data_IF_406428321595
#
_entry.id   IF_406428321595
#
_cell.length_a   1.000
_cell.length_b   1.000
_cell.length_c   1.000
_cell.angle_alpha   90.00
_cell.angle_beta   90.00
_cell.angle_gamma   90.00
#
_symmetry.space_group_name_H-M   'P 1'
#
loop_
_entity.id
_entity.type
_entity.pdbx_description
1 polymer ?
#
# COMPACT_ATOMS: atom_id res chain seq x y z
N UNK A 1 10.86 -7.32 3.84
CA UNK A 1 11.54 -7.50 2.32
C UNK A 1 12.86 -7.01 2.49
N UNK A 2 14.34 -7.83 2.23
CA UNK A 2 15.26 -6.77 1.89
C UNK A 2 15.93 -6.99 0.14
N UNK A 3 16.14 -5.79 -0.05
CA UNK A 3 16.37 -5.13 -1.80
C UNK A 3 16.74 -6.54 -2.30
N UNK A 4 17.67 -6.85 -1.72
CA UNK A 4 18.65 -8.01 -2.97
C UNK A 4 17.89 -9.21 -3.27
N UNK A 5 16.98 -9.02 -2.51
CA UNK A 5 15.48 -10.70 -2.82
C UNK A 5 15.10 -10.16 -4.58
N UNK A 6 15.07 -9.11 -5.06
CA UNK A 6 14.45 -8.62 -6.56
C UNK A 6 15.70 -8.93 -7.11
N UNK A 7 16.66 -9.00 -7.05
CA UNK A 7 17.78 -9.85 -7.59
C UNK A 7 17.43 -11.47 -8.50
N UNK A 8 16.67 -11.84 -7.87
CA UNK A 8 15.83 -12.98 -8.00
C UNK A 8 14.91 -13.42 -8.60
N UNK A 9 13.84 -12.08 -8.79
CA UNK A 9 12.66 -11.78 -9.48
C UNK A 9 12.42 -11.85 -10.54
N UNK A 10 11.22 -12.61 -11.16
CA UNK A 10 10.58 -12.47 -12.56
C UNK A 10 9.89 -11.66 -13.37
N UNK A 11 9.66 -10.66 -11.98
CA UNK A 11 9.05 -9.54 -12.37
C UNK A 11 9.20 -8.58 -11.59
N UNK A 12 8.93 -7.61 -11.66
CA UNK A 12 9.55 -6.28 -10.68
C UNK A 12 8.39 -5.17 -11.38
N UNK A 13 7.65 -5.05 -10.47
CA UNK A 13 6.83 -3.43 -10.67
C UNK A 13 7.03 -2.51 -9.86
N UNK A 14 7.57 -1.54 -10.32
CA UNK A 14 7.85 -0.19 -9.37
C UNK A 14 6.89 0.84 -9.38
N UNK A 15 6.23 1.04 -8.80
CA UNK A 15 4.66 2.19 -8.58
C UNK A 15 5.26 3.22 -7.81
N UNK A 16 5.27 4.26 -8.28
CA UNK A 16 4.78 5.38 -8.05
C UNK A 16 6.30 6.05 -7.27
N UNK A 17 7.25 5.37 -7.65
CA UNK A 17 8.86 5.64 -6.90
C UNK A 17 9.60 6.03 -8.30
N UNK A 18 10.43 7.14 -7.84
CA UNK A 18 11.37 7.26 -8.94
C UNK A 18 12.61 6.62 -8.28
N UNK A 19 13.13 5.12 -8.74
CA UNK A 19 13.71 4.61 -8.08
C UNK A 19 15.28 4.62 -8.40
N UNK A 20 15.53 5.16 -9.60
CA UNK A 20 16.54 5.11 -10.32
C UNK A 20 17.86 6.69 -9.86
N UNK A 21 16.61 7.69 -9.27
CA UNK A 21 17.44 8.94 -8.67
C UNK A 21 17.30 8.72 -6.96
N UNK A 22 16.04 8.42 -6.56
CA UNK A 22 16.09 8.35 -4.97
C UNK A 22 16.76 7.14 -4.34
N UNK A 23 16.94 6.16 -5.05
CA UNK A 23 17.52 5.39 -4.18
C UNK A 23 18.72 4.50 -5.26
N UNK A 24 19.70 4.54 -5.74
CA UNK A 24 20.40 4.30 -6.88
C UNK A 24 21.26 2.81 -6.49
N UNK A 25 21.58 2.84 -4.94
CA UNK A 25 21.98 1.49 -3.96
C UNK A 25 20.86 0.54 -4.44
N UNK A 26 19.51 0.65 -4.15
CA UNK A 26 18.82 -0.46 -4.28
C UNK A 26 18.14 -0.98 -5.67
N UNK A 27 18.30 0.24 -6.65
CA UNK A 27 17.79 0.27 -7.88
C UNK A 27 18.73 -0.71 -8.42
N UNK A 28 19.96 -1.25 -8.40
CA UNK A 28 20.82 -2.19 -8.52
C UNK A 28 20.26 -3.51 -8.65
N UNK A 29 19.60 -3.54 -8.03
CA UNK A 29 18.82 -5.16 -7.93
C UNK A 29 17.64 -5.62 -8.97
N UNK A 30 16.42 -4.31 -8.98
CA UNK A 30 15.85 -4.62 -10.43
C UNK A 30 16.20 -4.32 -11.33
N UNK A 31 17.79 -3.88 -11.53
CA UNK A 31 17.95 -4.02 -12.82
C UNK A 31 19.06 -5.23 -13.36
N UNK A 32 19.80 -5.93 -12.04
CA UNK A 32 20.15 -7.03 -12.38
C UNK A 32 19.38 -8.41 -12.09
N UNK A 33 18.03 -8.13 -11.49
CA UNK A 33 16.84 -8.83 -12.48
C UNK A 33 16.88 -9.08 -13.73
N UNK A 34 16.81 -7.50 -14.54
CA UNK A 34 16.42 -7.75 -15.74
C UNK A 34 17.17 -8.34 -16.47
N UNK A 35 18.33 -7.51 -16.16
CA UNK A 35 19.53 -8.83 -16.92
C UNK A 35 19.65 -9.87 -16.72
N UNK A 36 18.59 -10.74 -15.98
CA UNK A 36 19.04 -12.23 -15.87
C UNK A 36 17.30 -12.29 -16.66
N UNK A 37 16.99 -11.45 -17.37
CA UNK A 37 15.03 -11.57 -18.31
C UNK A 37 14.16 -11.59 -17.53
N UNK A 38 14.27 -10.63 -16.34
CA UNK A 38 12.74 -10.40 -15.35
C UNK A 38 11.86 -9.23 -16.34
N UNK A 39 10.80 -9.20 -16.33
CA UNK A 39 10.11 -8.03 -16.64
C UNK A 39 10.31 -7.24 -15.75
N UNK A 40 10.80 -5.94 -16.12
CA UNK A 40 10.74 -4.35 -15.12
C UNK A 40 9.35 -3.58 -15.93
N UNK A 41 8.38 -3.35 -14.73
CA UNK A 41 7.31 -2.46 -15.03
C UNK A 41 7.53 -1.25 -14.03
N UNK A 42 7.12 -0.15 -14.25
CA UNK A 42 7.10 1.07 -14.00
C UNK A 42 5.77 1.96 -13.88
N UNK A 43 5.09 2.14 -13.22
CA UNK A 43 4.20 3.31 -12.77
C UNK A 43 3.71 4.19 -12.36
N UNK A 44 4.08 5.12 -13.44
CA UNK A 44 4.30 6.49 -12.90
C UNK A 44 3.31 7.65 -13.54
N UNK A 45 2.37 8.70 -13.46
CA UNK A 45 2.12 9.55 -14.63
C UNK A 45 3.48 10.19 -14.78
N UNK A 46 4.43 10.15 -14.34
CA UNK A 46 5.15 11.06 -15.05
C UNK A 46 6.50 9.89 -16.13
N UNK A 47 7.17 10.07 -16.95
CA UNK A 47 8.28 9.66 -17.11
C UNK A 47 9.61 9.95 -16.83
N UNK A 48 10.29 9.28 -15.89
CA UNK A 48 11.70 9.45 -15.40
C UNK A 48 12.56 8.59 -15.83
N UNK A 49 13.54 8.72 -15.12
CA UNK A 49 15.14 7.75 -15.33
C UNK A 49 14.88 6.41 -14.72
N UNK A 50 13.70 5.77 -14.04
CA UNK A 50 13.04 4.81 -13.98
C UNK A 50 12.40 4.44 -15.05
N UNK A 51 11.30 4.90 -15.74
CA UNK A 51 11.03 4.93 -17.15
C UNK A 51 11.58 4.50 -18.02
N UNK A 52 13.03 5.20 -18.15
CA UNK A 52 13.36 5.32 -19.57
C UNK A 52 14.22 4.01 -19.46
N UNK A 53 14.47 2.82 -18.28
CA UNK A 53 14.39 1.56 -18.48
C UNK A 53 13.84 0.62 -17.84
N UNK A 54 12.58 0.83 -17.75
CA UNK A 54 11.08 -0.15 -17.67
C UNK A 54 11.23 -0.67 -19.38
N UNK A 55 10.87 -2.30 -19.25
CA UNK A 55 10.43 -3.06 -20.00
C UNK A 55 9.06 -2.24 -20.57
N UNK A 56 7.95 -1.83 -19.57
CA UNK A 56 6.59 -1.40 -19.29
C UNK A 56 6.53 0.02 -18.43
N UNK A 57 6.45 1.34 -19.26
CA UNK A 57 5.80 2.32 -18.78
C UNK A 57 4.40 2.21 -18.72
N UNK A 58 3.53 2.51 -17.20
CA UNK A 58 2.06 2.84 -17.17
C UNK A 58 2.26 4.05 -16.95
N UNK A 59 1.66 4.96 -17.35
CA UNK A 59 1.23 6.04 -17.40
C UNK A 59 -0.08 6.45 -16.45
N UNK A 60 -0.61 6.17 -15.52
CA UNK A 60 -1.47 6.24 -14.72
C UNK A 60 -1.91 7.65 -15.15
N UNK A 61 -3.19 7.89 -13.83
CA UNK A 61 -3.63 9.46 -14.04
C UNK A 61 -3.00 9.50 -12.59
N UNK A 62 -2.62 10.70 -12.59
CA UNK A 62 -2.28 11.11 -10.99
C UNK A 62 -3.16 10.87 -10.18
N UNK A 63 -3.12 10.29 -8.93
CA UNK A 63 -4.68 10.08 -7.94
C UNK A 63 -5.32 8.58 -8.33
N UNK A 64 -4.84 8.16 -9.36
CA UNK A 64 -5.70 6.51 -10.03
C UNK A 64 -5.08 5.26 -9.61
N UNK A 65 -4.22 5.45 -8.66
CA UNK A 65 -3.14 4.32 -8.13
C UNK A 65 -4.26 3.14 -7.75
N UNK A 66 -5.41 3.34 -6.39
CA UNK A 66 -6.43 2.76 -5.92
C UNK A 66 -7.08 2.24 -7.54
N UNK A 67 -7.68 2.85 -8.39
CA UNK A 67 -8.88 2.51 -9.81
C UNK A 67 -7.56 1.20 -10.41
N UNK A 68 -6.28 1.51 -10.62
CA UNK A 68 -5.26 0.88 -11.22
C UNK A 68 -5.15 -0.70 -10.62
N UNK A 69 -4.70 -0.13 -9.25
CA UNK A 69 -4.53 -1.77 -8.73
C UNK A 69 -5.79 -2.31 -8.59
N UNK A 70 -7.30 -1.55 -8.64
CA UNK A 70 -8.39 -2.26 -8.45
C UNK A 70 -8.55 -3.26 -9.61
N UNK A 71 -8.36 -2.66 -10.54
CA UNK A 71 -8.55 -2.91 -11.94
C UNK A 71 -7.44 -4.52 -12.24
N UNK A 72 -6.33 -4.14 -11.61
CA UNK A 72 -5.44 -5.57 -11.31
C UNK A 72 -5.99 -6.69 -10.72
N UNK A 73 -6.60 -6.23 -9.81
CA UNK A 73 -7.34 -7.61 -8.87
C UNK A 73 -7.74 -8.19 -9.03
N UNK A 74 -9.01 -6.91 -9.91
CA UNK A 74 -10.39 -7.82 -10.79
C UNK A 74 -10.32 -8.24 -11.96
N UNK A 75 -8.72 -8.53 -12.48
CA UNK A 75 -8.35 -9.34 -13.52
C UNK A 75 -7.74 -10.06 -13.28
N UNK A 76 -6.99 -10.26 -11.91
CA UNK A 76 -6.73 -11.60 -11.38
C UNK A 76 -7.78 -12.86 -11.15
N UNK A 77 -8.73 -12.05 -9.93
CA UNK A 77 -10.04 -12.55 -9.92
C UNK A 77 -10.67 -13.18 -10.71
N UNK A 78 -10.79 -12.65 -12.03
CA UNK A 78 -11.78 -13.03 -13.71
C UNK A 78 -10.47 -14.03 -13.93
N UNK A 79 -9.23 -14.23 -13.78
CA UNK A 79 -8.41 -14.91 -14.60
C UNK A 79 -8.87 -16.69 -14.56
N UNK A 80 -7.75 -17.22 -15.39
CA UNK A 80 -8.11 -18.86 -15.24
C UNK A 80 -7.59 -19.18 -14.30
N UNK A 81 -6.22 -18.96 -14.14
CA UNK A 81 -5.46 -19.45 -13.23
C UNK A 81 -6.44 -19.37 -12.01
N UNK A 82 -6.89 -18.16 -11.26
CA UNK A 82 -7.74 -18.37 -10.21
C UNK A 82 -9.04 -19.03 -10.22
N UNK A 83 -9.72 -19.35 -11.19
CA UNK A 83 -10.89 -20.14 -11.41
C UNK A 83 -10.20 -21.38 -11.18
N UNK A 84 -8.86 -21.75 -11.58
CA UNK A 84 -8.50 -23.04 -12.04
C UNK A 84 -7.37 -24.06 -11.15
N UNK A 85 -6.82 -23.08 -10.20
CA UNK A 85 -5.74 -23.47 -9.37
C UNK A 85 -6.18 -23.10 -8.23
N UNK A 86 -6.26 -24.19 -7.52
CA UNK A 86 -6.95 -24.26 -5.88
C UNK A 86 -5.32 -23.83 -5.03
N UNK A 87 -4.34 -24.38 -5.28
CA UNK A 87 -3.21 -24.15 -4.84
C UNK A 87 -3.52 -22.37 -4.56
N UNK A 88 -3.23 -21.54 -6.41
CA UNK A 88 -2.82 -20.27 -5.68
C UNK A 88 -4.32 -19.38 -5.25
N UNK A 89 -5.25 -19.82 -5.24
CA UNK A 89 -6.42 -19.35 -4.56
C UNK A 89 -6.17 -19.35 -2.85
N UNK A 90 -6.21 -20.81 -2.47
CA UNK A 90 -5.69 -20.99 -1.24
C UNK A 90 -4.86 -20.42 -0.74
N UNK A 91 -3.72 -20.38 -1.40
CA UNK A 91 -2.99 -19.45 -0.86
C UNK A 91 -3.12 -17.98 -0.59
N UNK A 92 -3.75 -17.34 -1.44
CA UNK A 92 -3.89 -16.07 -2.12
C UNK A 92 -5.09 -15.92 -0.59
N UNK A 93 -6.12 -16.58 -0.38
CA UNK A 93 -6.69 -15.97 0.47
C UNK A 93 -6.70 -16.36 1.83
N UNK A 94 -6.02 -17.49 1.90
CA UNK A 94 -5.36 -18.13 3.23
C UNK A 94 -4.42 -17.34 4.18
N UNK A 95 -3.51 -17.13 3.26
CA UNK A 95 -1.94 -16.78 3.29
C UNK A 95 -1.41 -15.35 3.06
N UNK A 96 -2.23 -14.49 3.06
CA UNK A 96 -1.71 -12.99 2.79
C UNK A 96 -3.26 -12.06 3.18
N UNK A 97 -3.41 -11.40 3.09
CA UNK A 97 -4.01 -9.99 3.29
C UNK A 97 -5.49 -9.99 2.40
N UNK A 98 -5.71 -10.61 1.21
CA UNK A 98 -6.59 -10.33 -0.26
C UNK A 98 -7.86 -10.22 0.73
N UNK A 99 -8.20 -11.32 1.27
CA UNK A 99 -9.47 -11.78 1.72
C UNK A 99 -9.74 -10.59 2.90
N UNK A 100 -9.03 -9.88 3.57
CA UNK A 100 -9.62 -8.83 4.59
C UNK A 100 -10.01 -7.75 3.98
N UNK A 101 -11.21 -7.11 4.42
CA UNK A 101 -11.66 -6.04 3.87
C UNK A 101 -11.41 -4.90 5.50
N UNK A 102 -11.12 -3.86 5.29
CA UNK A 102 -11.14 -2.74 6.42
C UNK A 102 -12.38 -2.58 6.70
N UNK A 103 -12.74 -2.43 7.99
CA UNK A 103 -13.68 -2.57 8.47
C UNK A 103 -15.05 -0.50 8.34
N UNK A 104 -15.91 -0.87 8.40
CA UNK A 104 -16.65 0.84 7.66
C UNK A 104 -16.60 2.19 8.54
N UNK A 105 -15.85 1.89 9.58
CA UNK A 105 -15.78 2.59 10.18
C UNK A 105 -14.14 3.69 9.78
N UNK A 106 -13.49 2.89 8.73
CA UNK A 106 -12.21 3.72 8.38
C UNK A 106 -13.16 4.54 7.10
N UNK A 107 -12.67 6.23 7.59
CA UNK A 107 -12.61 6.86 6.59
C UNK A 107 -11.25 7.63 6.38
N UNK A 108 -11.05 7.63 5.24
CA UNK A 108 -9.92 8.60 4.49
C UNK A 108 -9.82 9.97 4.83
N UNK A 109 -8.64 10.82 4.55
CA UNK A 109 -8.50 12.34 3.80
C UNK A 109 -9.74 12.64 3.26
N UNK A 110 -10.47 11.95 2.02
CA UNK A 110 -11.23 12.65 1.17
C UNK A 110 -12.43 12.64 1.89
N UNK A 111 -12.76 12.10 2.55
CA UNK A 111 -13.93 11.93 3.62
C UNK A 111 -14.12 12.22 5.07
N UNK A 112 -12.82 12.80 5.47
CA UNK A 112 -12.64 13.28 6.65
C UNK A 112 -11.79 14.43 6.62
N UNK A 113 -11.86 15.33 5.84
CA UNK A 113 -11.71 16.72 5.94
C UNK A 113 -9.96 16.81 5.64
N UNK A 114 -9.41 16.05 5.04
CA UNK A 114 -7.88 15.88 5.46
C UNK A 114 -7.30 15.16 6.12
N UNK A 115 -7.88 14.62 7.02
CA UNK A 115 -7.42 13.85 8.04
C UNK A 115 -8.12 12.03 7.65
N UNK A 116 -7.48 11.18 8.87
CA UNK A 116 -8.01 9.84 8.80
C UNK A 116 -9.33 10.00 9.70
N UNK A 117 -9.91 8.75 10.04
CA UNK A 117 -10.90 8.59 10.89
C UNK A 117 -10.08 8.62 12.37
N UNK A 118 -10.22 8.84 13.77
CA UNK A 118 -9.78 8.42 14.59
C UNK A 118 -9.22 9.37 14.90
N UNK A 119 -8.71 10.48 14.32
CA UNK A 119 -7.96 11.31 15.34
C UNK A 119 -8.67 11.98 16.46
N UNK A 120 -8.17 12.43 17.98
CA UNK A 120 -8.80 12.52 18.77
C UNK A 120 -8.26 14.21 18.94
N UNK A 121 -9.58 14.63 19.29
CA UNK A 121 -9.97 15.96 19.62
C UNK A 121 -9.37 16.03 21.11
N UNK A 122 -8.90 17.20 21.28
CA UNK A 122 -8.01 17.73 22.54
C UNK A 122 -9.91 17.61 23.83
N UNK A 123 -8.89 17.02 25.11
CA UNK A 123 -9.86 17.12 25.58
C UNK A 123 -9.35 17.83 26.82
N UNK A 124 -9.79 18.78 28.06
CA UNK A 124 -8.92 19.35 28.98
C UNK A 124 -8.66 17.95 29.87
N UNK A 125 -7.07 18.59 30.10
CA UNK A 125 -6.30 17.47 30.78
C UNK A 125 -5.44 16.80 30.25
N UNK A 126 -5.03 17.45 29.27
CA UNK A 126 -4.49 16.51 27.95
C UNK A 126 -3.15 17.49 28.72
N UNK A 127 -1.51 16.87 28.75
CA UNK A 127 -0.85 17.63 29.08
C UNK A 127 0.19 18.35 27.69
N UNK A 128 0.07 17.84 26.68
CA UNK A 128 0.02 18.11 25.12
C UNK A 128 0.12 19.35 24.43
N UNK A 129 0.57 20.40 24.42
CA UNK A 129 -0.13 21.22 23.25
C UNK A 129 -0.89 20.99 21.93
N UNK A 130 -2.26 21.64 22.00
CA UNK A 130 -3.05 20.81 21.07
C UNK A 130 -2.88 22.01 19.86
N UNK A 131 -2.46 20.75 18.92
CA UNK A 131 -1.91 21.80 17.69
C UNK A 131 -3.32 22.06 16.65
N UNK A 132 -4.06 22.79 16.79
CA UNK A 132 -5.49 23.09 15.87
C UNK A 132 -6.54 22.54 16.77
N UNK A 133 -6.41 22.41 18.17
CA UNK A 133 -7.17 21.92 19.19
C UNK A 133 -7.67 20.31 18.87
N UNK A 134 -6.57 19.62 18.46
CA UNK A 134 -6.08 17.60 18.59
C UNK A 134 -4.83 17.54 18.87
N UNK A 135 -5.16 16.33 19.65
CA UNK A 135 -3.99 16.06 20.45
C UNK A 135 -2.50 15.60 19.73
N UNK A 136 -3.00 15.14 18.05
CA UNK A 136 -2.12 14.28 17.28
C UNK A 136 -2.15 13.44 17.60
N UNK A 137 -2.56 12.51 17.88
CA UNK A 137 -3.03 11.08 18.53
C UNK A 137 -4.29 10.77 17.72
N UNK A 138 -3.91 8.98 16.88
CA UNK A 138 -5.39 8.96 16.43
C UNK A 138 -5.53 7.64 17.11
N UNK A 139 -7.00 7.24 17.20
CA UNK A 139 -7.34 6.07 17.85
C UNK A 139 -7.35 4.81 16.69
N UNK A 140 -6.66 4.08 16.62
CA UNK A 140 -6.22 3.09 15.87
C UNK A 140 -7.57 1.71 15.36
N UNK A 141 -8.34 2.14 16.15
CA UNK A 141 -9.68 1.08 16.03
C UNK A 141 -10.33 1.24 14.95
N UNK A 142 -10.22 2.65 14.49
CA UNK A 142 -11.16 3.00 12.87
C UNK A 142 -10.31 2.23 11.87
N UNK A 143 -9.34 1.72 12.30
CA UNK A 143 -8.37 1.53 11.04
C UNK A 143 -8.27 -0.02 10.92
N UNK A 144 -8.91 -1.18 11.40
CA UNK A 144 -9.40 -2.54 11.55
C UNK A 144 -9.82 -2.87 10.75
N UNK A 145 -9.86 -4.16 10.62
CA UNK A 145 -10.43 -5.23 9.68
C UNK A 145 -11.89 -5.59 10.04
N UNK A 146 -12.64 -5.62 9.21
CA UNK A 146 -14.24 -5.95 9.68
C UNK A 146 -14.17 -7.18 10.67
N UNK A 147 -12.98 -8.38 10.25
CA UNK A 147 -13.23 -9.54 10.87
C UNK A 147 -12.07 -9.52 12.02
N UNK A 148 -11.49 -8.54 12.53
CA UNK A 148 -10.65 -8.35 13.60
C UNK A 148 -11.83 -8.54 14.77
N UNK A 149 -11.30 -9.02 15.87
CA UNK A 149 -12.15 -8.86 17.05
C UNK A 149 -11.69 -7.50 17.95
N UNK A 150 -12.50 -6.59 18.02
CA UNK A 150 -12.28 -4.96 18.09
C UNK A 150 -10.67 -4.57 19.12
N UNK A 151 -9.68 -3.98 18.40
CA UNK A 151 -8.58 -4.51 19.48
C UNK A 151 -8.63 -3.71 20.53
N UNK A 152 -7.71 -4.36 21.60
CA UNK A 152 -7.96 -3.59 22.51
C UNK A 152 -7.65 -2.23 22.94
N UNK A 153 -8.35 -1.50 23.56
CA UNK A 153 -8.09 0.02 23.83
C UNK A 153 -6.99 0.38 23.91
N UNK A 154 -6.14 1.16 23.15
CA UNK A 154 -4.81 2.19 23.66
C UNK A 154 -6.09 2.97 24.46
N UNK A 155 -5.91 2.57 26.30
CA UNK A 155 -6.50 3.30 27.28
C UNK A 155 -5.66 4.75 26.54
N UNK A 156 -6.50 6.06 26.83
CA UNK A 156 -5.71 6.71 26.58
C UNK A 156 -4.84 6.93 28.00
N UNK A 157 -3.95 8.09 27.58
CA UNK A 157 -2.91 7.91 29.53
C UNK A 157 -4.02 8.94 30.49
N UNK A 158 -4.03 7.47 31.69
CA UNK A 158 -4.77 8.20 32.08
C UNK A 158 -4.12 9.77 32.91
N UNK A 159 -5.24 10.69 33.19
CA UNK A 159 -4.84 11.70 32.81
C UNK A 159 -3.47 12.31 34.38
#
# INVERSE_FOLDING_TARGET
MYPRSMADSDCVVIQGSNMAECHPVAFRWPMQAKLKGAKLIHVDPRFTRTSAVADIHAPIRAGSDVAFLGGLIHYVLESERWKTDPFFREFVANYTNAATIIGDDFKDTEDAEGVFSGLMQYAPGIKEWPLDGFVGQYDTRTWQYAAAPAGRASTPPAG
#
